data_IF_061306482518
#
_entry.id   IF_061306482518
#
_cell.length_a   1.000
_cell.length_b   1.000
_cell.length_c   1.000
_cell.angle_alpha   90.00
_cell.angle_beta   90.00
_cell.angle_gamma   90.00
#
_symmetry.space_group_name_H-M   'P 1'
#
loop_
_entity.id
_entity.type
_entity.pdbx_description
1 polymer ?
#
# COMPACT_ATOMS: atom_id res chain seq x y z
N UNK A 1 23.30 -13.06 26.88
CA UNK A 1 23.75 -11.92 25.89
C UNK A 1 22.33 -11.76 25.58
N UNK A 2 21.21 -11.28 26.34
CA UNK A 2 19.74 -11.00 25.60
C UNK A 2 20.35 -10.00 24.55
N UNK A 3 20.03 -10.33 23.41
CA UNK A 3 20.40 -9.42 22.00
C UNK A 3 18.56 -8.12 22.56
N UNK A 4 18.79 -7.25 22.69
CA UNK A 4 17.27 -6.03 22.88
C UNK A 4 17.34 -6.54 21.17
N UNK A 5 16.04 -6.86 20.63
CA UNK A 5 15.75 -6.52 19.63
C UNK A 5 15.10 -5.03 19.33
N UNK A 6 16.02 -4.11 18.85
CA UNK A 6 15.44 -2.95 18.29
C UNK A 6 14.38 -2.88 17.89
N UNK A 7 13.16 -2.19 18.05
CA UNK A 7 12.17 -1.89 17.28
C UNK A 7 12.39 -1.51 16.16
N UNK A 8 11.39 -2.39 15.02
CA UNK A 8 11.73 -1.85 13.85
C UNK A 8 10.53 -1.54 13.04
N UNK A 9 10.62 -0.88 12.33
CA UNK A 9 9.39 0.27 11.63
C UNK A 9 9.37 -0.20 9.91
N UNK A 10 8.33 -1.03 9.59
CA UNK A 10 8.65 -1.12 8.04
C UNK A 10 7.65 -0.20 7.05
N UNK A 11 7.87 -0.07 6.04
CA UNK A 11 7.63 0.81 5.22
C UNK A 11 7.03 -0.09 3.75
N UNK A 12 6.38 -0.66 3.10
CA UNK A 12 6.03 -1.36 2.03
C UNK A 12 5.04 -0.27 1.21
N UNK A 13 5.49 -0.40 0.12
CA UNK A 13 5.06 0.51 -1.65
C UNK A 13 4.74 -1.15 -2.18
N UNK A 14 3.75 -1.34 -2.04
CA UNK A 14 2.39 -2.46 -3.10
C UNK A 14 2.37 -2.58 -3.96
N UNK A 15 2.61 -2.90 -4.93
CA UNK A 15 2.41 -2.88 -6.71
C UNK A 15 1.92 -4.22 -7.20
N UNK A 16 1.84 -3.81 -8.53
CA UNK A 16 0.87 -5.70 -8.75
C UNK A 16 1.66 -6.43 -8.97
N UNK A 17 2.99 -6.57 -9.51
CA UNK A 17 3.89 -7.52 -9.15
C UNK A 17 4.95 -7.74 -8.50
N UNK A 18 5.44 -6.65 -7.81
CA UNK A 18 6.46 -6.35 -6.95
C UNK A 18 6.08 -5.55 -5.80
N UNK A 19 6.29 -5.85 -4.35
CA UNK A 19 6.70 -5.24 -3.36
C UNK A 19 7.86 -4.65 -3.12
N UNK A 20 8.26 -3.49 -2.52
CA UNK A 20 9.35 -2.32 -1.58
C UNK A 20 9.29 -2.99 -0.54
N UNK A 21 9.94 -3.39 0.20
CA UNK A 21 10.05 -3.14 1.52
C UNK A 21 10.86 -3.01 2.23
N UNK A 22 10.88 -1.42 3.33
CA UNK A 22 12.28 -1.22 3.85
C UNK A 22 12.02 -1.52 5.38
N UNK A 23 12.86 -1.76 5.51
CA UNK A 23 12.98 -1.75 7.34
C UNK A 23 13.96 -0.79 8.24
N UNK A 24 13.36 -0.24 8.70
CA UNK A 24 14.54 1.15 9.49
C UNK A 24 14.27 0.52 11.08
N UNK A 25 15.38 1.18 11.49
CA UNK A 25 15.60 1.23 13.29
C UNK A 25 14.89 2.80 14.03
N UNK A 26 14.82 2.51 15.09
CA UNK A 26 14.41 3.74 15.90
C UNK A 26 15.15 5.50 15.61
N UNK A 27 15.89 5.06 15.40
CA UNK A 27 17.00 6.26 14.53
C UNK A 27 16.77 6.57 13.62
N UNK A 28 15.84 6.02 12.23
CA UNK A 28 15.51 6.07 10.89
C UNK A 28 16.75 5.81 10.13
N UNK A 29 17.86 4.35 10.92
CA UNK A 29 18.43 3.86 9.79
C UNK A 29 18.14 2.96 9.47
N UNK A 30 17.86 2.79 7.64
CA UNK A 30 17.58 1.57 7.10
C UNK A 30 18.62 0.34 7.54
N UNK A 31 17.47 -0.51 7.67
CA UNK A 31 18.40 -1.71 8.08
C UNK A 31 18.55 -3.08 6.54
N UNK A 32 17.24 -2.79 6.15
CA UNK A 32 17.53 -3.74 4.86
C UNK A 32 16.51 -3.03 3.96
N UNK A 33 16.40 -3.73 2.65
CA UNK A 33 15.30 -3.08 1.47
C UNK A 33 15.11 -4.43 0.37
N UNK A 34 14.27 -5.44 0.85
CA UNK A 34 13.72 -6.12 0.30
C UNK A 34 12.62 -6.15 -1.05
N UNK A 35 13.04 -6.72 -2.18
CA UNK A 35 12.01 -6.80 -3.06
C UNK A 35 11.89 -8.47 -3.57
N UNK A 36 10.09 -8.05 -3.58
CA UNK A 36 9.58 -9.32 -3.26
C UNK A 36 8.39 -9.59 -4.13
N UNK A 37 8.25 -10.32 -5.06
CA UNK A 37 6.92 -10.57 -5.90
C UNK A 37 5.72 -10.48 -4.94
N UNK A 38 4.45 -9.92 -5.55
CA UNK A 38 3.60 -10.02 -4.78
C UNK A 38 2.78 -11.10 -4.44
N UNK A 39 3.39 -11.85 -3.80
CA UNK A 39 2.89 -13.25 -3.36
C UNK A 39 2.89 -13.15 -1.69
N UNK A 40 1.68 -14.14 -1.10
CA UNK A 40 1.22 -14.31 0.25
C UNK A 40 3.24 -14.75 1.31
N UNK A 41 3.87 -15.69 0.34
CA UNK A 41 5.19 -16.39 1.25
C UNK A 41 5.85 -15.46 1.40
N UNK A 42 6.13 -14.82 -0.27
CA UNK A 42 7.48 -13.75 -0.04
C UNK A 42 7.01 -12.30 0.33
N UNK A 43 6.08 -11.74 0.89
CA UNK A 43 5.94 -10.92 1.64
C UNK A 43 6.05 -10.98 3.09
N UNK A 44 5.42 -12.49 3.74
CA UNK A 44 5.41 -12.65 4.66
C UNK A 44 7.05 -12.94 5.58
N UNK A 45 8.05 -13.11 4.31
CA UNK A 45 9.34 -13.79 4.95
C UNK A 45 9.89 -12.52 4.81
N UNK A 46 9.76 -11.51 4.07
CA UNK A 46 10.40 -10.37 4.26
C UNK A 46 10.33 -9.08 5.08
N UNK A 47 8.71 -9.34 5.95
CA UNK A 47 8.50 -8.97 7.16
C UNK A 47 8.93 -9.23 8.27
N UNK A 48 9.01 -10.66 8.38
CA UNK A 48 9.49 -11.57 9.30
C UNK A 48 11.04 -11.29 9.87
N UNK A 49 11.81 -10.64 9.06
CA UNK A 49 12.98 -10.18 9.04
C UNK A 49 12.96 -8.80 10.38
N UNK A 50 11.52 -8.18 10.51
CA UNK A 50 11.64 -7.25 11.52
C UNK A 50 11.82 -7.81 12.86
N UNK A 51 11.61 -8.98 12.80
CA UNK A 51 11.53 -9.73 14.28
C UNK A 51 9.68 -9.55 14.80
N UNK A 52 9.38 -10.34 15.71
CA UNK A 52 7.60 -10.66 16.02
C UNK A 52 6.71 -9.26 16.07
N UNK A 53 6.19 -9.23 15.69
CA UNK A 53 5.20 -8.09 16.12
C UNK A 53 5.23 -6.86 15.48
N UNK A 54 6.17 -6.85 14.21
CA UNK A 54 6.22 -5.71 13.93
C UNK A 54 5.44 -4.50 13.48
N UNK A 55 5.52 -3.10 13.54
CA UNK A 55 4.84 -2.28 13.02
C UNK A 55 5.23 -2.29 11.50
N UNK A 56 3.81 -2.01 10.93
CA UNK A 56 3.74 -1.77 8.85
C UNK A 56 3.21 -0.97 8.55
N UNK A 57 3.58 0.30 8.17
CA UNK A 57 3.00 1.31 7.60
C UNK A 57 2.80 0.86 5.83
N UNK A 58 1.59 0.49 4.77
CA UNK A 58 1.01 0.15 4.08
C UNK A 58 0.71 0.87 3.01
N UNK A 59 1.09 1.16 2.31
CA UNK A 59 0.10 2.24 1.26
C UNK A 59 -1.35 2.01 1.04
N UNK A 60 -2.22 2.52 0.53
CA UNK A 60 -4.09 2.02 0.01
C UNK A 60 -4.17 1.97 -1.56
N UNK A 61 -2.95 1.37 -2.02
CA UNK A 61 -3.13 1.62 -3.56
C UNK A 61 -4.06 -0.60 -3.97
N UNK A 62 -4.52 -0.46 -5.01
CA UNK A 62 -5.00 -1.19 -5.57
C UNK A 62 -4.31 -2.81 -4.87
N UNK A 63 -5.28 -3.15 -4.13
CA UNK A 63 -5.23 -4.95 -4.07
C UNK A 63 -4.47 -5.13 -2.41
N UNK A 64 -4.66 -3.91 -1.63
CA UNK A 64 -4.01 -3.92 -0.39
C UNK A 64 -4.42 -4.39 0.44
N UNK A 65 -5.78 -4.87 0.82
CA UNK A 65 -6.12 -6.05 1.37
C UNK A 65 -6.25 -7.45 1.92
N UNK A 66 -5.88 -8.01 0.74
CA UNK A 66 -4.99 -8.95 0.97
C UNK A 66 -3.96 -9.14 1.76
N UNK A 67 -2.98 -8.61 1.46
CA UNK A 67 -1.36 -7.35 2.19
C UNK A 67 -1.80 -7.17 3.73
N UNK A 68 -2.98 -6.40 3.98
CA UNK A 68 -2.88 -6.17 5.61
C UNK A 68 -3.55 -7.47 5.95
N UNK A 69 -4.40 -8.16 5.44
CA UNK A 69 -5.42 -9.28 6.29
C UNK A 69 -4.15 -10.66 6.60
N UNK A 70 -3.18 -10.54 5.41
CA UNK A 70 -2.20 -11.57 5.92
C UNK A 70 -1.22 -10.76 6.60
N UNK A 71 -0.52 -9.86 6.86
CA UNK A 71 0.37 -9.16 8.01
C UNK A 71 -0.31 -9.08 9.49
N UNK A 72 -1.62 -9.25 9.34
CA UNK A 72 -2.42 -8.84 10.53
C UNK A 72 -2.28 -10.71 11.16
N UNK A 73 -2.66 -11.10 10.31
CA UNK A 73 -2.54 -12.68 10.74
C UNK A 73 -1.19 -13.15 11.13
N UNK A 74 -0.43 -12.30 10.41
CA UNK A 74 1.22 -12.96 11.19
C UNK A 74 1.17 -12.30 12.33
N UNK A 75 0.45 -11.45 12.84
CA UNK A 75 0.79 -10.62 14.50
C UNK A 75 1.75 -9.35 13.78
N UNK A 76 1.64 -9.00 12.61
CA UNK A 76 1.98 -7.56 12.74
C UNK A 76 0.64 -6.54 12.67
N UNK A 77 1.61 -5.28 13.30
CA UNK A 77 0.42 -4.16 13.42
C UNK A 77 0.27 -3.39 12.20
N UNK A 78 -0.27 -2.93 11.19
CA UNK A 78 -0.39 -2.34 10.47
C UNK A 78 -1.70 -1.64 9.94
N UNK A 79 -0.75 -0.34 9.35
CA UNK A 79 -1.16 1.35 9.47
C UNK A 79 -1.50 1.22 8.14
N UNK A 80 -2.52 1.59 7.41
CA UNK A 80 -2.55 2.02 5.97
C UNK A 80 -3.15 3.84 6.28
N UNK A 81 -2.04 3.77 4.69
CA UNK A 81 -2.00 5.22 4.12
C UNK A 81 -2.13 5.47 3.07
N UNK A 82 -2.75 6.71 3.08
CA UNK A 82 -3.41 7.05 1.74
C UNK A 82 -2.47 7.65 0.93
N UNK A 83 -2.27 7.61 -0.15
CA UNK A 83 -1.05 8.10 -0.82
C UNK A 83 -1.58 9.85 -1.05
N UNK A 84 -2.62 10.11 -1.07
CA UNK A 84 -2.82 11.75 -1.12
C UNK A 84 -2.72 12.11 0.20
N UNK A 85 -2.61 11.58 1.18
CA UNK A 85 -2.50 12.42 2.63
C UNK A 85 -0.39 11.77 2.77
N UNK A 86 -0.21 11.87 1.82
CA UNK A 86 1.59 11.97 1.57
C UNK A 86 1.83 13.31 0.86
N UNK A 87 1.56 14.19 1.32
CA UNK A 87 1.93 14.99 0.34
C UNK A 87 3.31 14.57 -0.47
N UNK A 88 3.46 14.07 -1.22
CA UNK A 88 4.51 13.54 -2.10
C UNK A 88 4.89 14.76 -3.44
N UNK A 89 5.49 15.83 -2.64
CA UNK A 89 5.77 16.96 -3.33
C UNK A 89 6.13 16.56 -4.93
N UNK A 90 6.22 17.93 -5.38
CA UNK A 90 5.79 18.10 -7.04
C UNK A 90 7.45 17.23 -7.63
N UNK A 91 7.93 16.46 -6.94
CA UNK A 91 9.05 15.59 -7.54
C UNK A 91 8.89 14.50 -8.43
N UNK A 92 9.21 14.79 -9.44
CA UNK A 92 9.25 13.97 -10.86
C UNK A 92 9.78 12.66 -10.84
N UNK A 93 10.42 12.33 -10.04
CA UNK A 93 11.34 10.64 -9.58
C UNK A 93 10.49 10.19 -8.86
N UNK A 94 9.50 9.14 -8.99
CA UNK A 94 8.80 8.39 -8.12
C UNK A 94 10.09 6.95 -8.18
N UNK A 95 10.44 6.87 -6.70
CA UNK A 95 11.17 5.47 -6.43
C UNK A 95 10.35 4.62 -5.56
N UNK A 96 10.30 3.75 -5.62
CA UNK A 96 9.57 2.93 -4.62
C UNK A 96 10.40 2.58 -3.45
N UNK A 97 11.73 2.28 -3.48
CA UNK A 97 12.51 2.66 -2.24
C UNK A 97 12.46 3.50 -1.55
N UNK A 98 12.03 5.11 -1.94
CA UNK A 98 12.08 6.07 -0.84
C UNK A 98 10.52 6.03 -0.50
N UNK A 99 9.60 6.00 -1.76
CA UNK A 99 8.48 5.87 -1.07
C UNK A 99 7.75 5.01 0.35
N UNK A 100 8.66 3.44 0.41
CA UNK A 100 8.78 2.91 1.38
C UNK A 100 9.60 3.31 2.43
N UNK A 101 10.65 4.07 2.33
CA UNK A 101 11.56 4.99 3.19
C UNK A 101 10.75 5.86 3.78
N UNK A 102 10.09 6.74 3.58
CA UNK A 102 9.08 7.52 3.74
C UNK A 102 8.36 7.09 4.45
N UNK A 103 7.31 6.21 4.12
CA UNK A 103 6.22 5.46 5.14
C UNK A 103 6.94 4.83 6.44
N UNK A 104 8.16 4.13 6.42
CA UNK A 104 9.13 3.77 7.58
C UNK A 104 9.02 4.47 8.48
N UNK A 105 9.83 5.99 8.18
CA UNK A 105 9.83 6.68 8.84
C UNK A 105 8.97 7.78 9.35
N UNK A 106 7.87 7.84 8.70
CA UNK A 106 6.48 8.72 9.22
C UNK A 106 5.63 7.80 10.16
N UNK A 107 5.77 6.03 9.53
CA UNK A 107 5.48 5.54 10.99
C UNK A 107 5.92 5.27 12.36
N UNK A 108 7.52 5.61 11.99
CA UNK A 108 8.14 5.55 13.63
C UNK A 108 8.24 6.99 14.01
N UNK A 109 7.76 8.21 13.46
CA UNK A 109 7.58 9.72 14.07
C UNK A 109 6.16 9.44 14.34
N UNK A 110 5.12 8.25 13.86
CA UNK A 110 3.72 8.99 14.65
C UNK A 110 2.58 9.98 13.97
N UNK A 111 3.51 9.93 12.87
CA UNK A 111 3.11 11.26 11.59
C UNK A 111 2.42 10.70 10.63
N UNK A 112 2.07 9.30 10.67
CA UNK A 112 0.96 8.74 9.35
C UNK A 112 -0.25 9.42 9.44
N UNK A 113 -0.65 9.73 8.28
CA UNK A 113 -2.25 10.14 7.39
C UNK A 113 -3.17 8.64 7.43
N UNK A 114 -3.63 8.70 8.48
CA UNK A 114 -3.92 7.22 8.74
C UNK A 114 -5.29 7.34 7.77
N UNK A 115 -6.03 6.50 6.84
CA UNK A 115 -7.35 6.66 6.42
C UNK A 115 -8.51 5.83 7.19
N UNK A 116 -9.28 6.28 7.39
CA UNK A 116 -10.50 5.61 7.85
C UNK A 116 -10.50 4.36 6.72
N UNK A 117 -10.35 3.28 7.72
CA UNK A 117 -10.90 1.79 6.98
C UNK A 117 -12.16 1.52 7.57
N UNK A 118 -12.97 1.82 5.81
CA UNK A 118 -14.15 1.30 6.23
C UNK A 118 -14.20 -0.01 6.56
N UNK A 119 -15.32 -0.39 7.28
CA UNK A 119 -15.59 -2.15 7.15
C UNK A 119 -16.17 -2.85 6.19
N UNK A 120 -16.19 -4.17 6.07
CA UNK A 120 -16.71 -5.01 4.92
C UNK A 120 -17.39 -4.79 4.05
N UNK A 121 -18.61 -4.52 4.36
CA UNK A 121 -20.09 -3.93 4.16
C UNK A 121 -19.97 -2.85 3.48
N UNK A 122 -19.50 -1.77 3.98
CA UNK A 122 -19.21 -0.54 3.44
C UNK A 122 -18.56 -0.60 2.21
N UNK A 123 -17.24 -1.56 2.62
CA UNK A 123 -16.19 -1.44 1.25
C UNK A 123 -17.07 -2.13 -0.09
N UNK A 124 -17.56 -3.40 0.37
CA UNK A 124 -18.80 -3.61 -0.69
C UNK A 124 -19.77 -3.16 -1.40
N UNK A 125 -20.70 -1.98 -1.09
CA UNK A 125 -21.14 -0.67 -1.25
C UNK A 125 -20.49 -0.01 -1.73
N UNK A 126 -19.06 0.33 -1.44
CA UNK A 126 -18.22 1.47 -2.44
C UNK A 126 -17.57 0.96 -3.46
N UNK A 127 -17.62 -0.30 -3.91
CA UNK A 127 -16.98 -0.85 -4.76
C UNK A 127 -18.06 -1.46 -5.87
N UNK A 128 -19.44 -1.62 -5.57
CA UNK A 128 -20.38 -1.33 -6.65
C UNK A 128 -21.08 -0.01 -7.09
N UNK A 129 -20.91 0.63 -5.89
CA UNK A 129 -21.20 2.24 -6.69
C UNK A 129 -20.34 2.40 -7.40
N UNK A 130 -19.01 2.82 -7.33
CA UNK A 130 -17.94 2.72 -8.41
C UNK A 130 -17.99 2.03 -9.45
N UNK A 131 -18.58 0.71 -9.51
CA UNK A 131 -18.73 0.38 -10.44
C UNK A 131 -20.20 0.42 -11.43
N UNK A 132 -21.25 0.93 -11.06
CA UNK A 132 -21.78 1.80 -11.30
C UNK A 132 -21.49 3.04 -11.99
N UNK A 133 -20.68 3.15 -11.38
CA UNK A 133 -20.66 5.06 -12.07
C UNK A 133 -19.59 4.77 -13.53
N UNK A 134 -18.32 3.58 -13.11
CA UNK A 134 -18.06 3.40 -13.91
C UNK A 134 -18.58 2.88 -15.63
N UNK A 135 -19.75 1.80 -15.16
CA UNK A 135 -20.95 1.72 -16.19
C UNK A 135 -21.68 2.51 -16.79
N UNK A 136 -21.72 3.75 -16.16
CA UNK A 136 -22.82 4.83 -16.40
C UNK A 136 -21.78 5.59 -17.58
N UNK A 137 -20.37 6.02 -17.38
CA UNK A 137 -19.23 6.54 -18.07
C UNK A 137 -19.32 5.86 -19.25
N UNK A 138 -18.66 4.72 -19.43
CA UNK A 138 -19.25 3.85 -20.66
C UNK A 138 -19.94 3.95 -21.92
N UNK A 139 -21.50 3.72 -20.73
CA UNK A 139 -22.61 3.68 -21.69
C UNK A 139 -22.20 5.29 -22.38
N UNK A 140 -21.98 6.58 -21.94
CA UNK A 140 -22.21 7.83 -21.84
C UNK A 140 -21.14 8.05 -23.18
N UNK A 141 -19.81 7.53 -23.16
CA UNK A 141 -18.87 7.43 -24.32
C UNK A 141 -19.06 6.55 -25.41
N UNK A 142 -19.85 5.54 -25.02
CA UNK A 142 -20.43 5.07 -26.40
C UNK A 142 -21.60 5.52 -27.03
N UNK A 143 -22.26 6.15 -26.47
CA UNK A 143 -22.99 7.29 -27.14
C UNK A 143 -22.67 8.25 -27.69
N UNK A 144 -21.53 9.09 -26.86
CA UNK A 144 -20.96 10.23 -27.63
C UNK A 144 -20.11 9.81 -28.87
N UNK A 145 -19.87 8.42 -29.21
CA UNK A 145 -18.98 8.33 -30.41
C UNK A 145 -19.95 8.45 -31.71
N UNK A 146 -19.41 9.47 -32.55
CA UNK A 146 -19.91 9.71 -33.58
C UNK A 146 -20.47 8.12 -34.34
N UNK A 147 -21.80 8.37 -35.11
CA UNK A 147 -21.73 7.20 -36.24
C UNK A 147 -20.94 7.50 -37.80
N UNK A 148 -19.76 6.50 -37.58
CA UNK A 148 -19.14 6.66 -39.43
C UNK A 148 -20.29 6.67 -40.04
N UNK A 149 -20.48 7.68 -40.91
CA UNK A 149 -21.30 7.85 -42.21
C UNK A 149 -20.64 7.09 -42.80
N UNK A 150 -21.26 5.68 -43.81
CA UNK A 150 -21.00 4.88 -44.73
C UNK A 150 -21.19 5.70 -45.93
N UNK A 151 -20.15 6.52 -46.64
CA UNK A 151 -19.91 7.16 -48.01
C UNK A 151 -20.43 5.62 -48.54
N UNK A 152 -20.94 6.34 -49.83
CA UNK A 152 -21.57 5.43 -50.67
C UNK A 152 -20.31 4.93 -51.61
#
# INVERSE_FOLDING_TARGET
MQQTVSHQYVGIDLHRRRSVIVRTNEEGHVLGIDQVLDDPVGLSLAVAKAGPGPEVALGSTYGWYWAAGLLEANGARVHLVHPLGLHWGTRRVRNDIRGSTELADRLRRGDLPEPYIAPPDQRELRELVRYRAKLTALRTSAKARPRRKSTP
#
